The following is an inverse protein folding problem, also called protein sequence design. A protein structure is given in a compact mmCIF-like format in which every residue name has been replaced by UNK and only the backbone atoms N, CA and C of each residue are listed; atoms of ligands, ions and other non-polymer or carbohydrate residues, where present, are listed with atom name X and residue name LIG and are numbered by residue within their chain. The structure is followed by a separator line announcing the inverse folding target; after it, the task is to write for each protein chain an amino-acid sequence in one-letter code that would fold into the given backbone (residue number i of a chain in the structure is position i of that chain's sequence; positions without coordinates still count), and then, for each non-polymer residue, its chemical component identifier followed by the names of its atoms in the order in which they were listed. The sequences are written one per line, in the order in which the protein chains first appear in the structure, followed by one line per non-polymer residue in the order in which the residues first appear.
data_IF_979967961950
#
_entry.id   IF_979967961950
#
_cell.length_a   1.000
_cell.length_b   1.000
_cell.length_c   1.000
_cell.angle_alpha   90.00
_cell.angle_beta   90.00
_cell.angle_gamma   90.00
#
_symmetry.space_group_name_H-M   'P 1'
#
loop_
_entity.id
_entity.type
_entity.pdbx_description
1 polymer ?
#
# COMPACT_ATOMS: atom_id res chain seq x y z
N UNK A 1 33.87 -6.26 37.63
CA UNK A 1 33.86 -6.78 36.68
C UNK A 1 32.11 -7.12 36.23
N UNK A 2 32.12 -5.64 35.11
CA UNK A 2 30.88 -5.53 34.50
C UNK A 2 30.50 -6.52 33.07
N UNK A 3 29.87 -7.38 32.99
CA UNK A 3 29.55 -7.83 31.44
C UNK A 3 27.93 -7.92 31.64
N UNK A 4 27.20 -7.35 30.80
CA UNK A 4 25.81 -7.71 30.67
C UNK A 4 26.14 -8.34 28.69
N UNK A 5 25.32 -9.49 28.58
CA UNK A 5 25.08 -9.97 27.53
C UNK A 5 24.08 -8.76 26.78
N UNK A 6 24.25 -8.57 25.35
CA UNK A 6 23.64 -7.52 24.47
C UNK A 6 22.11 -8.35 24.30
N UNK A 7 20.85 -7.71 24.56
CA UNK A 7 20.22 -8.01 23.60
C UNK A 7 20.57 -8.21 22.03
N UNK A 8 20.77 -9.42 21.43
CA UNK A 8 21.16 -9.49 19.90
C UNK A 8 19.65 -9.27 19.61
N UNK A 9 18.95 -7.93 18.71
CA UNK A 9 18.04 -8.11 18.43
C UNK A 9 16.88 -9.23 17.40
N UNK A 10 16.02 -9.80 17.71
CA UNK A 10 15.17 -9.86 17.48
C UNK A 10 14.38 -9.03 16.68
N UNK A 11 13.52 -9.27 15.33
CA UNK A 11 12.69 -8.40 14.22
C UNK A 11 13.17 -7.48 13.10
N UNK A 12 14.11 -7.60 12.09
CA UNK A 12 14.31 -6.98 11.52
C UNK A 12 13.85 -7.38 9.88
N UNK A 13 13.48 -8.45 9.98
CA UNK A 13 13.27 -9.04 8.30
C UNK A 13 11.97 -9.88 8.11
N UNK A 14 11.29 -9.67 8.87
CA UNK A 14 9.45 -9.54 8.89
C UNK A 14 8.84 -8.67 8.27
N UNK A 15 9.29 -7.56 8.17
CA UNK A 15 8.56 -6.41 8.00
C UNK A 15 8.22 -5.83 6.66
N UNK A 16 9.02 -5.90 5.96
CA UNK A 16 9.33 -5.38 4.42
C UNK A 16 7.76 -6.41 3.62
N UNK A 17 7.11 -7.32 3.97
CA UNK A 17 6.42 -7.93 3.32
C UNK A 17 5.12 -7.94 4.11
N UNK A 18 4.88 -7.06 5.21
CA UNK A 18 3.62 -7.35 5.50
C UNK A 18 2.89 -5.77 5.09
N UNK A 19 1.50 -5.83 5.00
CA UNK A 19 0.85 -4.52 4.70
C UNK A 19 0.74 -4.08 6.00
N UNK A 20 1.56 -2.97 6.02
CA UNK A 20 1.73 -1.36 7.07
C UNK A 20 1.07 -0.08 6.66
N UNK A 21 1.00 0.16 5.50
CA UNK A 21 0.91 1.79 5.41
C UNK A 21 -0.54 1.85 4.51
N UNK A 22 -0.90 2.79 5.08
CA UNK A 22 -2.57 2.86 4.38
C UNK A 22 -2.30 3.81 2.96
N UNK A 23 -2.64 4.11 1.83
CA UNK A 23 -2.49 4.83 0.80
C UNK A 23 -3.90 5.46 0.56
N UNK A 24 -3.78 6.80 0.09
CA UNK A 24 -4.99 7.26 -0.72
C UNK A 24 -4.01 7.07 -2.51
N UNK A 25 -5.34 6.30 -2.97
CA UNK A 25 -5.05 6.38 -4.42
C UNK A 25 -5.57 7.06 -5.23
N UNK A 26 -5.64 7.89 -6.11
CA UNK A 26 -6.35 8.23 -7.28
C UNK A 26 -6.54 8.48 -8.84
N UNK A 27 -7.27 7.90 -9.32
CA UNK A 27 -7.25 7.71 -10.64
C UNK A 27 -7.04 9.00 -11.65
N UNK A 28 -7.01 8.59 -12.96
CA UNK A 28 -7.29 9.66 -13.71
C UNK A 28 -9.24 9.89 -14.37
N UNK A 29 -9.04 11.35 -14.03
CA UNK A 29 -11.27 11.04 -14.31
C UNK A 29 -11.66 10.52 -15.42
N UNK A 30 -10.98 9.79 -16.76
CA UNK A 30 -11.04 9.40 -17.53
C UNK A 30 -11.54 7.59 -17.44
N UNK A 31 -10.66 7.33 -16.25
CA UNK A 31 -10.87 6.08 -15.55
C UNK A 31 -11.89 5.71 -15.34
N UNK A 32 -12.61 4.45 -15.45
CA UNK A 32 -13.44 3.70 -14.91
C UNK A 32 -13.06 2.61 -13.38
N UNK A 33 -13.39 3.24 -12.36
CA UNK A 33 -13.11 2.67 -10.65
C UNK A 33 -13.21 1.02 -11.31
N UNK A 34 -14.42 0.15 -12.03
CA UNK A 34 -13.94 -0.83 -11.83
C UNK A 34 -13.11 -1.72 -12.47
N UNK A 35 -13.01 -0.96 -13.88
CA UNK A 35 -12.29 -1.61 -14.62
C UNK A 35 -10.61 -1.54 -14.36
N UNK A 36 -10.41 -0.05 -12.89
CA UNK A 36 -8.68 -0.59 -12.64
C UNK A 36 -8.85 -1.68 -11.41
N UNK A 37 -9.87 -1.47 -10.47
CA UNK A 37 -10.53 -2.84 -9.75
C UNK A 37 -9.99 -3.92 -10.00
N UNK A 38 -10.51 -4.58 -11.48
CA UNK A 38 -10.23 -5.47 -11.98
C UNK A 38 -9.11 -5.79 -12.43
N UNK A 39 -8.59 -5.00 -12.94
CA UNK A 39 -6.84 -5.11 -13.36
C UNK A 39 -6.07 -5.15 -11.73
N UNK A 40 -6.44 -4.57 -10.60
CA UNK A 40 -5.86 -4.64 -9.55
C UNK A 40 -6.13 -6.46 -8.76
N UNK A 41 -7.02 -7.03 -9.46
CA UNK A 41 -7.08 -7.69 -8.66
C UNK A 41 -6.88 -9.15 -9.83
N UNK A 42 -6.57 -8.84 -10.59
CA UNK A 42 -5.85 -9.93 -11.83
C UNK A 42 -4.10 -9.55 -11.12
N UNK A 43 -3.07 -8.35 -10.64
CA UNK A 43 -2.23 -8.48 -10.43
C UNK A 43 -2.29 -9.23 -8.86
N UNK A 44 -2.62 -9.53 -7.84
CA UNK A 44 -3.31 -10.42 -7.12
C UNK A 44 -3.11 -12.09 -7.14
N UNK A 45 -3.59 -11.99 -8.29
CA UNK A 45 -3.57 -13.44 -8.97
C UNK A 45 -2.01 -14.76 -9.56
N UNK A 46 -1.41 -13.39 -9.52
CA UNK A 46 -0.58 -13.79 -10.08
C UNK A 46 0.47 -14.89 -9.48
N UNK A 47 1.02 -16.39 -10.10
CA UNK A 47 1.13 -17.41 -9.24
C UNK A 47 2.93 -16.70 -8.50
N UNK A 48 3.40 -15.89 -9.39
CA UNK A 48 4.80 -15.68 -8.95
C UNK A 48 4.84 -14.39 -8.07
N UNK A 49 3.64 -13.97 -7.64
CA UNK A 49 3.88 -12.40 -6.76
C UNK A 49 3.02 -13.07 -5.05
N UNK A 50 3.38 -13.67 -4.21
CA UNK A 50 2.77 -13.47 -3.17
C UNK A 50 3.02 -12.44 -2.45
N UNK A 51 3.79 -11.66 -2.80
CA UNK A 51 3.71 -10.38 -1.98
C UNK A 51 3.36 -8.73 -2.78
N UNK A 52 2.45 -9.49 -3.96
CA UNK A 52 1.23 -8.43 -3.78
C UNK A 52 0.16 -8.55 -3.21
N UNK A 53 0.06 -7.55 -2.40
CA UNK A 53 -1.13 -7.17 -1.53
C UNK A 53 -1.56 -6.07 -1.71
N UNK A 54 -2.81 -5.82 -1.94
CA UNK A 54 -3.62 -4.62 -2.01
C UNK A 54 -5.10 -4.73 -0.98
N UNK A 55 -5.23 -4.09 0.12
CA UNK A 55 -6.50 -4.48 0.60
C UNK A 55 -7.56 -3.08 0.49
N UNK A 56 -8.40 -2.51 -0.11
CA UNK A 56 -9.06 -1.51 -0.12
C UNK A 56 -9.75 -1.29 0.89
N UNK A 57 -9.57 -0.28 2.00
CA UNK A 57 -10.43 -0.27 2.91
C UNK A 57 -11.75 1.19 2.77
N UNK A 58 -11.80 1.66 1.86
CA UNK A 58 -12.46 2.71 1.48
C UNK A 58 -12.30 2.99 0.00
N UNK A 59 -13.51 3.71 -0.54
CA UNK A 59 -13.65 3.98 -2.22
C UNK A 59 -14.14 5.69 -2.07
N UNK A 60 -13.79 6.74 -2.55
CA UNK A 60 -14.05 7.96 -2.44
C UNK A 60 -14.51 8.38 -4.17
N UNK A 61 -15.37 8.88 -4.42
CA UNK A 61 -16.28 8.91 -6.09
C UNK A 61 -15.64 9.98 -6.22
N UNK A 62 -15.91 11.67 -5.33
CA UNK A 62 -15.21 12.62 -5.55
C UNK A 62 -14.37 12.93 -6.23
N UNK A 63 -13.03 12.00 -5.89
CA UNK A 63 -11.86 12.01 -6.36
C UNK A 63 -11.46 11.27 -7.20
N UNK A 64 -12.72 10.28 -7.96
CA UNK A 64 -11.98 9.02 -8.64
C UNK A 64 -11.27 8.07 -7.52
N UNK A 65 -11.37 8.07 -6.46
CA UNK A 65 -10.09 7.36 -5.93
C UNK A 65 -10.58 6.54 -5.14
N UNK A 66 -9.09 5.79 -3.92
CA UNK A 66 -9.72 4.73 -3.15
C UNK A 66 -8.42 4.76 -1.91
N UNK A 67 -8.53 4.46 -0.41
CA UNK A 67 -8.49 4.16 0.10
C UNK A 67 -7.89 2.62 0.02
N UNK A 68 -6.63 2.24 0.09
CA UNK A 68 -5.85 1.22 0.13
C UNK A 68 -5.35 0.58 0.94
N UNK A 69 -4.47 -0.35 1.70
CA UNK A 69 -3.63 -0.85 2.42
C UNK A 69 -2.66 -1.68 1.45
N UNK A 70 -1.34 -1.00 0.65
CA UNK A 70 -0.47 -1.45 0.07
C UNK A 70 0.81 -2.24 0.35
N UNK A 71 1.04 -3.87 0.20
CA UNK A 71 2.49 -4.03 0.21
C UNK A 71 3.35 -2.91 -0.77
N UNK A 72 4.31 -3.15 0.13
CA UNK A 72 5.57 -2.48 -1.21
C UNK A 72 5.48 -2.43 -2.37
N UNK A 73 5.38 -3.82 -2.85
CA UNK A 73 5.61 -4.30 -4.47
C UNK A 73 3.88 -3.69 -5.06
N UNK A 74 2.79 -3.98 -3.68
CA UNK A 74 1.72 -2.96 -4.39
C UNK A 74 1.54 -1.82 -4.74
N UNK A 75 2.02 -0.91 -4.26
CA UNK A 75 2.79 0.38 -4.23
C UNK A 75 3.43 0.82 -5.43
N UNK A 76 4.47 0.47 -5.84
CA UNK A 76 5.53 0.43 -6.92
C UNK A 76 4.40 -0.10 -8.10
N UNK A 77 3.78 -0.90 -8.19
CA UNK A 77 3.36 -1.07 -9.24
C UNK A 77 1.91 -0.58 -9.54
N UNK A 78 1.10 0.34 -8.32
CA UNK A 78 0.10 1.18 -8.86
C UNK A 78 0.65 2.44 -9.33
N UNK A 79 1.77 2.72 -8.49
CA UNK A 79 2.35 4.01 -8.40
C UNK A 79 2.65 4.19 -9.94
N UNK A 80 3.05 3.27 -10.79
CA UNK A 80 3.67 3.07 -12.42
C UNK A 80 2.24 2.87 -13.17
N UNK A 81 1.57 2.53 -12.55
CA UNK A 81 0.00 2.56 -13.49
C UNK A 81 -0.05 3.73 -14.09
N UNK A 82 -0.24 3.53 -15.78
CA UNK A 82 -1.34 4.94 -16.31
C UNK A 82 -2.52 5.34 -16.17
N UNK A 83 -3.44 4.35 -15.07
CA UNK A 83 -4.48 4.89 -14.66
C UNK A 83 -4.63 5.45 -13.52
N UNK A 84 -3.41 5.47 -12.95
CA UNK A 84 -3.28 6.37 -11.67
C UNK A 84 -2.86 7.72 -11.91
N UNK A 85 -3.38 8.58 -10.73
CA UNK A 85 -2.81 9.98 -11.45
C UNK A 85 -1.95 10.11 -9.98
N UNK A 86 -1.97 9.42 -8.68
CA UNK A 86 -0.98 9.81 -8.00
C UNK A 86 -1.16 8.85 -6.82
N UNK A 87 -0.63 8.17 -5.90
CA UNK A 87 -0.52 7.77 -4.75
C UNK A 87 -0.15 8.45 -3.89
N UNK A 88 -0.87 8.62 -2.41
CA UNK A 88 -0.28 9.56 -1.27
C UNK A 88 -0.27 8.71 0.05
N UNK A 89 0.80 8.35 0.70
CA UNK A 89 0.87 7.63 2.17
C UNK A 89 -0.36 8.87 3.00
N UNK A 90 -0.61 8.18 3.70
CA UNK A 90 -1.62 8.73 4.67
C UNK A 90 -0.75 9.02 5.86
N UNK A 91 -0.26 10.57 6.07
CA UNK A 91 -0.01 10.65 7.18
C UNK A 91 -0.74 11.71 8.56
N UNK A 92 -0.70 10.78 9.59
CA UNK A 92 -1.46 11.06 10.58
C UNK A 92 -0.24 12.18 11.34
N UNK A 93 -1.10 13.92 11.28
CA UNK A 93 -0.61 14.75 12.11
C UNK A 93 -1.26 14.57 13.54
N UNK A 94 0.09 14.71 14.06
CA UNK A 94 -0.71 15.28 15.37
C UNK A 94 -1.05 16.61 15.72
N UNK A 95 -1.95 17.02 16.04
CA UNK A 95 -2.55 18.25 16.69
C UNK A 95 -1.67 18.51 17.97
N UNK A 96 -1.05 19.40 18.32
CA UNK A 96 -0.54 19.49 19.61
C UNK A 96 -1.66 20.42 19.98
N UNK A 97 -2.11 20.44 21.16
CA UNK A 97 -3.25 21.11 22.16
C UNK A 97 -2.77 22.66 22.28
#
# INVERSE_FOLDING_TARGET
MSQCPSHAGATDQTQENSITDTYLVMLNPDVDFNSHMAWVQGQMRQPSDDTYQCEVVDKYEIINGYQARLSLSAYENISQCEQVKSVIKEQFAELDD
#
